data_IF_470788383462
#
_entry.id   IF_470788383462
#
_cell.length_a   1.000
_cell.length_b   1.000
_cell.length_c   1.000
_cell.angle_alpha   90.00
_cell.angle_beta   90.00
_cell.angle_gamma   90.00
#
_symmetry.space_group_name_H-M   'P 1'
#
loop_
_entity.id
_entity.type
_entity.pdbx_description
1 polymer ?
#
# COMPACT_ATOMS: atom_id res chain seq x y z
N UNK A 1 -13.52 -16.41 -30.03
CA UNK A 1 -12.35 -15.72 -30.43
C UNK A 1 -11.42 -16.08 -29.30
N UNK A 2 -10.43 -16.93 -29.80
CA UNK A 2 -9.16 -17.48 -29.02
C UNK A 2 -8.40 -15.99 -29.00
N UNK A 3 -8.23 -15.53 -28.00
CA UNK A 3 -6.92 -14.47 -28.56
C UNK A 3 -5.76 -15.27 -28.16
N UNK A 4 -4.67 -15.31 -29.41
CA UNK A 4 -3.68 -16.24 -29.89
C UNK A 4 -2.19 -15.61 -29.35
N UNK A 5 -2.29 -14.53 -28.88
CA UNK A 5 -1.26 -14.07 -28.50
C UNK A 5 -0.06 -13.49 -27.05
N UNK A 6 -1.12 -13.94 -26.06
CA UNK A 6 -0.38 -14.15 -24.93
C UNK A 6 0.90 -14.93 -24.52
N UNK A 7 2.01 -14.44 -24.88
CA UNK A 7 3.34 -14.89 -24.65
C UNK A 7 3.45 -14.70 -23.23
N UNK A 8 3.86 -14.80 -22.21
CA UNK A 8 3.66 -14.83 -20.67
C UNK A 8 5.41 -14.14 -20.44
N UNK A 9 5.11 -12.78 -20.10
CA UNK A 9 6.58 -12.25 -19.67
C UNK A 9 7.67 -13.15 -19.39
N UNK A 10 8.76 -13.05 -20.13
CA UNK A 10 9.72 -13.83 -19.88
C UNK A 10 10.13 -13.39 -18.61
N UNK A 11 10.29 -14.32 -17.38
CA UNK A 11 11.16 -14.10 -16.20
C UNK A 11 12.32 -14.01 -16.55
N UNK A 12 13.23 -12.83 -16.86
CA UNK A 12 14.41 -12.21 -16.77
C UNK A 12 15.28 -11.88 -16.15
N UNK A 13 15.68 -13.67 -15.54
CA UNK A 13 16.84 -13.50 -14.46
C UNK A 13 18.09 -12.97 -14.65
N UNK A 14 17.77 -11.65 -15.16
CA UNK A 14 19.29 -11.07 -15.46
C UNK A 14 18.72 -9.21 -14.87
N UNK A 15 18.76 -8.13 -14.19
CA UNK A 15 18.84 -7.01 -13.58
C UNK A 15 19.64 -6.35 -14.40
N UNK A 16 19.13 -4.98 -14.25
CA UNK A 16 20.21 -4.10 -15.21
C UNK A 16 21.82 -3.45 -14.53
N UNK A 17 21.09 -3.57 -13.12
CA UNK A 17 22.29 -2.94 -12.18
C UNK A 17 22.94 -4.02 -11.50
N UNK A 18 22.90 -5.53 -11.57
CA UNK A 18 23.86 -6.04 -11.74
C UNK A 18 23.68 -6.92 -9.93
N UNK A 19 22.38 -6.45 -9.31
CA UNK A 19 22.32 -6.98 -8.12
C UNK A 19 21.29 -8.08 -7.59
N UNK A 20 21.44 -9.20 -8.20
CA UNK A 20 20.56 -10.02 -8.40
C UNK A 20 21.41 -11.40 -7.18
N UNK A 21 20.28 -11.80 -5.94
CA UNK A 21 20.68 -12.44 -4.78
C UNK A 21 20.98 -11.41 -3.64
N UNK A 22 19.98 -10.79 -3.34
CA UNK A 22 20.13 -9.95 -2.38
C UNK A 22 18.81 -9.70 -1.26
N UNK A 23 17.94 -9.32 -2.22
CA UNK A 23 16.57 -9.28 -1.25
C UNK A 23 15.88 -10.32 -1.13
N UNK A 24 15.17 -10.53 0.04
CA UNK A 24 14.21 -11.57 0.29
C UNK A 24 13.20 -12.12 -0.63
N UNK A 25 12.67 -13.04 -0.37
CA UNK A 25 12.13 -13.54 -1.16
C UNK A 25 10.70 -13.08 -1.56
N UNK A 26 10.50 -12.09 -0.95
CA UNK A 26 8.66 -11.34 -1.40
C UNK A 26 9.74 -9.79 -2.46
N UNK A 27 10.77 -10.01 -3.13
CA UNK A 27 11.25 -9.23 -4.62
C UNK A 27 11.16 -9.76 -5.22
N UNK A 28 10.41 -9.74 -6.90
CA UNK A 28 9.97 -9.91 -7.86
C UNK A 28 10.58 -9.02 -9.36
N UNK A 29 11.78 -9.24 -9.93
CA UNK A 29 12.28 -8.37 -10.98
C UNK A 29 12.05 -8.62 -12.48
N UNK A 30 11.02 -8.49 -12.99
CA UNK A 30 10.14 -8.76 -14.02
C UNK A 30 10.89 -7.53 -15.36
N UNK A 31 10.98 -7.85 -16.80
CA UNK A 31 10.94 -7.60 -17.99
C UNK A 31 10.13 -7.47 -18.75
N UNK A 32 9.07 -6.23 -18.86
CA UNK A 32 7.72 -6.40 -19.08
C UNK A 32 8.15 -4.89 -20.85
N UNK A 33 7.57 -5.78 -21.69
CA UNK A 33 8.31 -3.97 -23.09
C UNK A 33 9.39 -3.26 -23.06
N UNK A 34 10.37 -4.22 -22.69
CA UNK A 34 11.90 -3.25 -22.71
C UNK A 34 11.99 -2.88 -21.28
N UNK A 35 11.24 -2.68 -20.20
CA UNK A 35 11.09 -1.80 -18.95
C UNK A 35 11.53 -3.10 -18.21
N UNK A 36 12.34 -2.37 -16.94
CA UNK A 36 12.18 -3.24 -15.76
C UNK A 36 11.28 -3.28 -14.53
N UNK A 37 10.54 -4.11 -14.08
CA UNK A 37 9.44 -3.90 -13.35
C UNK A 37 10.14 -4.47 -11.79
N UNK A 38 10.15 -3.78 -10.22
CA UNK A 38 10.42 -4.49 -9.55
C UNK A 38 9.14 -4.57 -8.76
N UNK A 39 8.65 -5.54 -8.51
CA UNK A 39 7.79 -5.97 -7.80
C UNK A 39 8.00 -6.56 -6.57
N UNK A 40 7.35 -5.54 -5.21
CA UNK A 40 7.82 -5.46 -3.80
C UNK A 40 6.37 -6.39 -3.05
N UNK A 41 6.54 -7.80 -2.89
CA UNK A 41 5.57 -8.15 -1.96
C UNK A 41 5.39 -7.39 -0.73
N UNK A 42 4.26 -7.09 -0.06
CA UNK A 42 4.34 -6.44 1.34
C UNK A 42 3.03 -7.45 2.43
N UNK A 43 3.45 -7.37 3.54
CA UNK A 43 2.30 -7.87 4.53
C UNK A 43 2.26 -6.66 5.04
N UNK A 44 0.66 -6.55 5.06
CA UNK A 44 0.14 -5.20 5.33
C UNK A 44 0.22 -5.27 6.90
N UNK A 45 1.22 -5.56 7.98
CA UNK A 45 1.22 -4.98 9.23
C UNK A 45 2.80 -5.63 9.54
N UNK A 46 3.72 -5.05 8.82
CA UNK A 46 5.54 -5.72 8.76
C UNK A 46 6.15 -4.76 8.51
N UNK A 47 7.37 -4.40 9.69
CA UNK A 47 8.46 -3.53 9.69
C UNK A 47 9.19 -3.86 8.54
N UNK A 48 9.25 -5.27 8.54
CA UNK A 48 10.31 -5.72 7.69
C UNK A 48 9.69 -5.47 5.95
N UNK A 49 8.79 -5.37 6.00
CA UNK A 49 7.77 -4.96 4.38
C UNK A 49 8.33 -3.35 4.38
N UNK A 50 7.86 -2.72 5.73
CA UNK A 50 9.16 -0.78 5.53
C UNK A 50 10.06 -0.90 5.22
N UNK A 51 10.84 -1.69 5.87
CA UNK A 51 12.66 -2.11 5.88
C UNK A 51 12.46 -2.19 4.24
N UNK A 52 12.16 -3.18 3.81
CA UNK A 52 12.52 -3.55 2.38
C UNK A 52 12.30 -2.36 1.17
N UNK A 53 10.70 -2.09 1.69
CA UNK A 53 10.83 -1.05 0.26
C UNK A 53 11.43 0.26 0.49
N UNK A 54 11.88 0.38 1.41
CA UNK A 54 12.99 1.74 1.52
C UNK A 54 13.79 1.23 0.84
N UNK A 55 15.05 0.06 1.43
CA UNK A 55 15.87 -0.33 1.33
C UNK A 55 15.96 -0.23 -0.39
N UNK A 56 14.80 -1.06 -1.40
CA UNK A 56 14.67 -1.44 -2.55
C UNK A 56 14.37 0.34 -3.62
N UNK A 57 14.13 1.09 -2.61
CA UNK A 57 13.89 2.63 -3.61
C UNK A 57 15.05 3.06 -3.44
N UNK A 58 15.93 3.29 -2.12
CA UNK A 58 17.32 3.52 -2.12
C UNK A 58 18.60 3.02 -2.98
N UNK A 59 17.90 2.05 -3.25
CA UNK A 59 19.11 0.99 -3.65
C UNK A 59 18.94 1.45 -5.44
N UNK A 60 17.76 1.30 -6.00
CA UNK A 60 17.28 0.93 -7.09
C UNK A 60 16.75 2.19 -7.85
N UNK A 61 16.40 3.33 -7.34
CA UNK A 61 16.27 4.63 -7.91
C UNK A 61 15.96 4.51 -8.96
N UNK A 62 14.35 4.30 -8.84
CA UNK A 62 13.52 3.66 -10.23
C UNK A 62 13.14 5.22 -10.48
N UNK A 63 13.13 5.19 -11.78
CA UNK A 63 12.13 6.55 -12.64
C UNK A 63 10.82 6.61 -12.20
N UNK A 64 10.03 5.74 -11.69
CA UNK A 64 8.61 5.75 -11.09
C UNK A 64 8.44 4.73 -9.73
N UNK A 65 7.31 5.05 -8.74
CA UNK A 65 6.72 4.42 -7.55
C UNK A 65 5.72 4.14 -8.32
N UNK A 66 4.95 2.97 -8.25
CA UNK A 66 3.25 2.43 -8.37
C UNK A 66 3.18 1.90 -6.87
N UNK A 67 1.97 2.21 -6.62
CA UNK A 67 1.72 2.03 -4.72
C UNK A 67 -0.05 0.98 -5.09
N UNK A 68 -0.13 0.14 -5.01
CA UNK A 68 -1.75 -0.21 -4.48
C UNK A 68 -2.19 0.14 -3.87
N UNK A 69 -2.62 1.65 -4.24
CA UNK A 69 -3.42 2.00 -3.68
C UNK A 69 -4.24 3.32 -4.21
N UNK A 70 -5.56 2.85 -3.62
CA UNK A 70 -6.65 4.01 -4.52
C UNK A 70 -6.70 5.62 -3.58
N UNK A 71 -6.83 6.77 -4.32
CA UNK A 71 -6.85 7.72 -4.33
C UNK A 71 -7.57 8.12 -2.68
N UNK A 72 -8.70 7.55 -2.45
CA UNK A 72 -9.30 7.80 -1.08
C UNK A 72 -9.03 7.52 -0.01
N UNK A 73 -8.34 6.09 -0.13
CA UNK A 73 -7.32 5.36 0.87
C UNK A 73 -6.16 6.03 1.00
N UNK A 74 -5.73 6.33 0.09
CA UNK A 74 -4.22 7.56 0.28
C UNK A 74 -4.53 8.55 1.12
N UNK A 75 -5.86 9.74 0.58
CA UNK A 75 -6.12 10.32 1.53
C UNK A 75 -6.59 10.16 3.14
N UNK A 76 -7.18 8.68 3.33
CA UNK A 76 -7.71 8.76 4.50
C UNK A 76 -6.52 7.95 5.26
N UNK A 77 -5.13 7.44 4.78
CA UNK A 77 -4.55 6.96 5.19
C UNK A 77 -3.00 7.98 6.01
N UNK A 78 -3.10 8.87 4.88
CA UNK A 78 -2.33 10.12 5.06
C UNK A 78 -3.00 11.10 6.05
N UNK A 79 -4.19 11.24 6.61
CA UNK A 79 -5.09 12.61 7.33
C UNK A 79 -6.17 11.67 8.44
N UNK A 80 -5.58 10.57 9.00
CA UNK A 80 -6.36 9.38 9.97
C UNK A 80 -6.98 10.79 11.35
N UNK A 81 -6.51 12.02 11.82
CA UNK A 81 -7.25 12.98 12.58
C UNK A 81 -8.30 13.66 11.45
N UNK A 82 -8.74 13.78 10.27
CA UNK A 82 -9.60 14.39 9.73
C UNK A 82 -11.01 13.73 9.58
N UNK A 83 -10.94 11.86 9.50
CA UNK A 83 -12.12 11.13 9.80
C UNK A 83 -12.62 11.34 11.10
N UNK A 84 -11.50 10.84 11.86
CA UNK A 84 -11.92 10.65 13.25
C UNK A 84 -12.55 12.26 13.98
N UNK A 85 -12.09 13.18 13.76
CA UNK A 85 -12.48 14.67 14.48
C UNK A 85 -14.16 14.64 13.43
N UNK A 86 -14.44 14.42 12.42
CA UNK A 86 -15.51 14.89 11.77
C UNK A 86 -16.75 14.04 12.36
N UNK A 87 -16.50 12.66 12.73
CA UNK A 87 -17.20 11.34 13.47
C UNK A 87 -17.37 11.95 14.73
N UNK A 88 -16.20 12.53 15.44
CA UNK A 88 -16.51 12.86 16.92
C UNK A 88 -17.10 13.72 17.48
N UNK A 89 -16.89 14.87 16.61
CA UNK A 89 -18.20 16.26 15.95
C UNK A 89 -19.51 15.85 16.22
N UNK A 90 -19.91 14.74 15.17
CA UNK A 90 -21.06 14.17 14.82
C UNK A 90 -21.69 13.63 16.31
N UNK A 91 -20.75 12.74 17.03
CA UNK A 91 -21.57 11.88 18.16
C UNK A 91 -21.71 12.60 18.81
N UNK A 92 -20.76 13.80 19.10
CA UNK A 92 -21.07 14.55 20.62
C UNK A 92 -22.57 15.40 20.06
N UNK A 93 -22.76 16.04 19.12
CA UNK A 93 -23.63 16.61 18.39
C UNK A 93 -24.94 15.90 18.77
N UNK A 94 -25.18 14.77 18.88
CA UNK A 94 -26.10 13.55 18.71
C UNK A 94 -26.19 12.69 20.18
N UNK A 95 -25.65 13.69 21.39
CA UNK A 95 -25.54 12.94 22.72
C UNK A 95 -25.28 11.89 22.70
N UNK A 96 -24.64 10.59 21.94
CA UNK A 96 -24.69 9.27 21.36
C UNK A 96 -23.27 8.95 22.48
N UNK A 97 -23.58 9.15 23.61
CA UNK A 97 -22.34 8.53 24.86
C UNK A 97 -21.87 7.21 25.01
N UNK A 98 -23.01 6.52 24.45
CA UNK A 98 -22.74 4.58 24.70
C UNK A 98 -21.61 4.41 23.20
N UNK A 99 -22.01 5.36 21.87
CA UNK A 99 -21.21 4.93 21.02
C UNK A 99 -19.91 5.42 20.94
N UNK A 100 -19.33 6.95 21.59
CA UNK A 100 -18.50 7.30 22.09
C UNK A 100 -17.60 6.21 23.04
N UNK A 101 -18.14 5.73 23.69
CA UNK A 101 -17.67 4.78 24.74
C UNK A 101 -17.21 3.40 23.70
N UNK A 102 -17.89 2.64 22.88
CA UNK A 102 -17.62 1.63 22.12
C UNK A 102 -16.56 1.97 21.39
N UNK A 103 -16.33 3.23 20.78
CA UNK A 103 -15.44 3.93 19.83
C UNK A 103 -13.96 4.05 20.66
N UNK A 104 -13.97 4.38 21.48
CA UNK A 104 -12.88 4.84 22.76
C UNK A 104 -12.08 3.46 22.74
N UNK A 105 -12.97 2.49 23.46
CA UNK A 105 -12.60 0.86 23.38
C UNK A 105 -12.43 0.70 22.39
N UNK A 106 -12.71 0.62 21.35
CA UNK A 106 -12.54 0.17 19.96
C UNK A 106 -10.67 0.58 19.49
N UNK A 107 -10.55 1.76 19.82
CA UNK A 107 -9.56 2.43 19.09
C UNK A 107 -8.73 2.10 20.26
N UNK A 108 -8.73 2.01 21.90
CA UNK A 108 -7.68 1.21 22.53
C UNK A 108 -6.90 0.27 21.98
N UNK A 109 -7.97 -0.29 21.58
CA UNK A 109 -7.86 -2.01 21.62
C UNK A 109 -6.79 -1.92 19.52
N UNK A 110 -7.44 -1.05 18.85
CA UNK A 110 -6.49 -0.62 17.60
C UNK A 110 -5.28 -0.33 18.03
N UNK A 111 -5.21 0.69 18.98
CA UNK A 111 -4.03 1.06 19.41
C UNK A 111 -3.19 0.16 19.48
N UNK A 112 -3.46 -0.89 20.80
CA UNK A 112 -2.73 -2.12 21.49
C UNK A 112 -2.18 -2.93 20.50
N UNK A 113 -3.12 -2.99 19.55
CA UNK A 113 -2.80 -4.01 18.21
C UNK A 113 -1.69 -3.46 17.55
N UNK A 114 -1.62 -2.21 17.21
CA UNK A 114 -0.86 -1.31 16.78
C UNK A 114 0.68 -1.44 17.38
N UNK A 115 0.84 -1.32 18.86
CA UNK A 115 1.52 -1.08 19.26
C UNK A 115 1.94 -2.96 19.17
N UNK A 116 1.58 -3.77 19.79
CA UNK A 116 1.82 -5.07 19.44
C UNK A 116 2.15 -5.88 18.17
N UNK A 117 2.24 -4.96 17.05
CA UNK A 117 2.49 -5.09 15.57
C UNK A 117 3.41 -4.65 14.78
N UNK A 118 3.96 -3.36 15.98
CA UNK A 118 4.97 -2.33 15.68
C UNK A 118 4.54 -1.50 14.06
N UNK A 119 3.70 -1.51 13.52
CA UNK A 119 3.69 -0.74 12.37
C UNK A 119 1.84 -0.60 11.96
N UNK A 120 1.38 0.46 11.70
CA UNK A 120 0.02 0.61 11.03
C UNK A 120 -0.52 0.18 10.14
N UNK A 121 -1.91 -0.75 9.49
CA UNK A 121 -1.52 -1.03 8.04
C UNK A 121 -1.43 -0.18 7.12
N UNK A 122 -0.70 -0.46 5.79
CA UNK A 122 -0.03 0.72 4.79
C UNK A 122 0.24 1.16 5.35
N UNK A 123 1.14 1.54 6.24
CA UNK A 123 3.03 1.92 6.83
C UNK A 123 4.03 2.29 5.72
N UNK A 124 3.54 0.59 5.35
CA UNK A 124 4.61 0.21 3.87
C UNK A 124 4.37 0.62 3.10
N UNK A 125 3.02 1.54 2.33
CA UNK A 125 2.17 2.25 1.39
C UNK A 125 3.45 3.53 1.28
N UNK A 126 3.32 4.21 2.78
CA UNK A 126 3.20 5.60 3.39
C UNK A 126 4.54 5.64 3.04
N UNK A 127 5.65 4.77 3.49
CA UNK A 127 6.76 4.58 3.43
C UNK A 127 7.47 4.95 1.80
N UNK A 128 6.83 3.94 1.22
CA UNK A 128 7.35 4.55 -0.38
C UNK A 128 6.65 5.37 -1.13
N UNK A 129 5.75 5.97 -0.13
CA UNK A 129 5.73 7.68 -1.35
C UNK A 129 6.48 8.43 -0.63
N UNK A 130 6.83 8.42 0.39
CA UNK A 130 7.63 9.20 1.40
C UNK A 130 9.39 9.39 0.58
N UNK A 131 9.77 7.85 0.54
CA UNK A 131 10.89 7.96 0.40
C UNK A 131 11.20 7.84 -1.36
N UNK A 132 10.18 7.99 -2.48
CA UNK A 132 9.70 8.31 -3.39
C UNK A 132 10.29 10.20 -3.77
N UNK A 133 9.41 10.59 -2.35
CA UNK A 133 8.98 12.39 -2.57
C UNK A 133 11.32 12.51 -2.16
N UNK A 134 11.48 12.02 -1.11
CA UNK A 134 12.59 12.16 -0.38
C UNK A 134 14.04 12.40 -2.03
N UNK A 135 13.81 11.38 -3.10
CA UNK A 135 14.22 11.10 -4.30
C UNK A 135 14.05 11.47 -5.19
N UNK A 136 12.72 12.02 -5.05
CA UNK A 136 12.88 13.32 -5.89
C UNK A 136 11.98 12.23 -7.43
N UNK A 137 11.79 10.78 -6.66
CA UNK A 137 10.77 10.19 -7.93
C UNK A 137 9.17 10.07 -8.02
N UNK A 138 8.27 10.18 -9.38
CA UNK A 138 7.40 10.25 -9.37
C UNK A 138 6.31 9.07 -8.85
N UNK A 139 5.49 9.37 -8.42
CA UNK A 139 4.79 8.39 -7.61
C UNK A 139 3.23 8.44 -8.44
N UNK A 140 2.74 7.14 -8.62
CA UNK A 140 1.72 6.78 -9.65
C UNK A 140 0.39 5.80 -8.48
N UNK A 141 -0.46 6.27 -8.14
CA UNK A 141 -1.35 5.41 -7.13
C UNK A 141 -1.93 4.25 -8.24
N UNK A 142 -1.90 3.30 -8.03
CA UNK A 142 -2.21 1.99 -9.64
C UNK A 142 -3.31 0.95 -8.83
N UNK A 143 -3.70 1.33 -8.00
CA UNK A 143 -5.00 0.94 -7.63
C UNK A 143 -6.68 1.25 -7.95
N UNK A 144 -7.60 1.01 -8.71
CA UNK A 144 -8.54 1.59 -8.88
C UNK A 144 -9.49 2.02 -7.54
N UNK A 145 -10.71 2.77 -7.26
CA UNK A 145 -11.76 2.85 -6.17
C UNK A 145 -11.99 1.72 -5.84
N UNK A 146 -12.31 1.14 -4.72
CA UNK A 146 -12.90 -0.19 -3.83
C UNK A 146 -14.21 0.25 -4.18
N UNK A 147 -14.56 1.13 -4.65
CA UNK A 147 -16.04 0.85 -4.52
C UNK A 147 -16.43 -0.10 -5.53
N UNK A 148 -16.11 0.20 -7.06
CA UNK A 148 -15.93 -0.28 -8.20
C UNK A 148 -15.81 -2.07 -8.08
N UNK A 149 -15.09 -1.75 -7.41
CA UNK A 149 -14.41 -3.42 -7.34
C UNK A 149 -15.52 -3.87 -6.04
N UNK A 150 -16.17 -3.44 -5.16
CA UNK A 150 -17.08 -3.93 -4.53
C UNK A 150 -18.69 -4.50 -5.06
N UNK A 151 -18.82 -3.33 -6.15
CA UNK A 151 -19.92 -3.39 -7.26
C UNK A 151 -20.04 -4.62 -8.53
N UNK A 152 -18.66 -4.81 -8.47
CA UNK A 152 -18.07 -5.48 -9.71
C UNK A 152 -18.81 -7.03 -8.64
N UNK A 153 -18.19 -7.27 -7.17
CA UNK A 153 -18.46 -8.33 -6.95
C UNK A 153 -20.18 -8.80 -6.13
N UNK A 154 -20.71 -7.58 -6.50
CA UNK A 154 -21.90 -7.82 -6.25
C UNK A 154 -22.56 -8.10 -6.96
N UNK A 155 -22.11 -7.72 -8.70
CA UNK A 155 -23.28 -7.77 -10.07
C UNK A 155 -23.23 -9.51 -10.38
N UNK A 156 -22.28 -10.33 -9.02
CA UNK A 156 -21.77 -11.89 -9.58
C UNK A 156 -22.92 -12.71 -8.52
N UNK A 157 -23.99 -11.75 -7.77
CA UNK A 157 -23.75 -12.43 -6.51
C UNK A 157 -25.77 -12.60 -7.47
#
# INVERSE_FOLDING_TARGET
MKNSDYTPPAIVSESPTGLMGQYEADVLCLSVYGKTVILIGTAHVSQESVDLVKLVIEQEHPDCVCVELDAKRFEAISHPNRWESLDLKEIIRKQQLSTLMVNLILSSFQKRLGDKLGVIPGTEMLEAIRMAEKHDIPVTLADRDVRVTMRRAWRNT
#
